data_IF_758854226783
#
_entry.id   IF_758854226783
#
_cell.length_a   1.000
_cell.length_b   1.000
_cell.length_c   1.000
_cell.angle_alpha   90.00
_cell.angle_beta   90.00
_cell.angle_gamma   90.00
#
_symmetry.space_group_name_H-M   'P 1'
#
loop_
_entity.id
_entity.type
_entity.pdbx_description
1 polymer ?
#
# COMPACT_ATOMS: atom_id res chain seq x y z
N UNK A 1 23.03 -7.68 -33.23
CA UNK A 1 23.47 -8.06 -31.92
C UNK A 1 21.73 -8.50 -31.58
N UNK A 2 21.36 -9.78 -31.19
CA UNK A 2 20.37 -10.45 -30.20
C UNK A 2 20.02 -10.49 -28.50
N UNK A 3 18.89 -9.62 -28.66
CA UNK A 3 18.32 -9.50 -26.94
C UNK A 3 17.48 -10.00 -26.52
N UNK A 4 18.38 -10.95 -25.48
CA UNK A 4 17.51 -12.41 -24.70
C UNK A 4 16.77 -11.63 -23.84
N UNK A 5 15.34 -11.91 -23.42
CA UNK A 5 14.82 -11.17 -22.51
C UNK A 5 14.53 -12.31 -21.22
N UNK A 6 15.09 -12.04 -20.01
CA UNK A 6 14.71 -12.68 -19.36
C UNK A 6 13.32 -12.78 -18.67
N UNK A 7 12.21 -13.14 -19.42
CA UNK A 7 10.82 -13.41 -19.35
C UNK A 7 10.74 -13.70 -17.61
N UNK A 8 11.35 -14.45 -17.05
CA UNK A 8 11.23 -15.23 -15.62
C UNK A 8 11.20 -14.06 -14.58
N UNK A 9 12.61 -13.26 -14.65
CA UNK A 9 12.54 -11.94 -13.70
C UNK A 9 11.69 -10.82 -14.07
N UNK A 10 11.17 -10.17 -15.30
CA UNK A 10 9.95 -9.85 -15.68
C UNK A 10 8.53 -10.67 -14.64
N UNK A 11 8.37 -11.56 -14.46
CA UNK A 11 7.42 -12.27 -14.04
C UNK A 11 7.99 -11.96 -12.30
N UNK A 12 9.04 -12.35 -11.98
CA UNK A 12 9.38 -12.07 -10.39
C UNK A 12 9.14 -10.33 -9.66
N UNK A 13 8.84 -9.38 -10.99
CA UNK A 13 8.94 -8.26 -10.84
C UNK A 13 7.51 -8.41 -10.28
N UNK A 14 6.91 -8.55 -11.48
CA UNK A 14 5.22 -8.17 -11.65
C UNK A 14 4.69 -8.99 -10.78
N UNK A 15 4.92 -9.86 -10.18
CA UNK A 15 4.12 -10.93 -9.10
C UNK A 15 4.49 -10.68 -7.89
N UNK A 16 5.63 -9.88 -7.79
CA UNK A 16 5.82 -9.84 -6.22
C UNK A 16 6.65 -10.87 -5.47
N UNK A 17 7.81 -11.55 -6.32
CA UNK A 17 8.78 -11.85 -5.65
C UNK A 17 10.21 -11.08 -5.61
N UNK A 18 10.06 -9.94 -5.72
CA UNK A 18 11.06 -9.12 -5.53
C UNK A 18 10.94 -8.44 -4.28
N UNK A 19 11.37 -8.77 -3.06
CA UNK A 19 10.85 -8.26 -1.60
C UNK A 19 11.43 -7.01 -1.51
N UNK A 20 12.11 -6.44 -2.19
CA UNK A 20 12.14 -4.76 -2.01
C UNK A 20 11.12 -4.03 -2.79
N UNK A 21 10.30 -4.13 -3.79
CA UNK A 21 9.55 -3.59 -4.18
C UNK A 21 8.11 -3.55 -3.24
N UNK A 22 7.84 -5.10 -2.72
CA UNK A 22 6.58 -5.10 -2.05
C UNK A 22 7.40 -4.44 -0.64
N UNK A 23 8.20 -4.51 0.46
CA UNK A 23 8.78 -3.82 1.23
C UNK A 23 8.54 -1.92 1.42
N UNK A 24 8.73 -1.65 0.19
CA UNK A 24 8.86 -0.24 0.26
C UNK A 24 7.25 -0.04 0.13
N UNK A 25 6.54 -0.36 -0.69
CA UNK A 25 5.30 -0.46 -1.09
C UNK A 25 4.80 -0.36 0.93
N UNK A 26 5.00 -1.36 1.21
CA UNK A 26 4.70 -1.72 2.93
C UNK A 26 4.98 -0.59 3.89
N UNK A 27 6.19 -0.08 3.50
CA UNK A 27 7.02 0.84 4.18
C UNK A 27 6.46 2.55 4.39
N UNK A 28 6.27 2.71 3.01
CA UNK A 28 4.70 3.68 2.43
C UNK A 28 3.17 3.60 3.16
N UNK A 29 2.80 2.44 3.17
CA UNK A 29 1.77 1.91 4.07
C UNK A 29 1.34 2.38 5.30
N UNK A 30 2.80 1.54 5.85
CA UNK A 30 2.55 1.88 7.58
C UNK A 30 3.37 3.43 7.44
N UNK A 31 4.02 3.95 7.21
CA UNK A 31 4.09 5.66 7.39
C UNK A 31 3.10 6.17 7.03
N UNK A 32 1.84 6.02 6.40
CA UNK A 32 0.48 6.24 5.97
C UNK A 32 -0.52 6.19 7.22
N UNK A 33 -0.48 5.12 7.97
CA UNK A 33 -1.23 4.65 8.65
C UNK A 33 -0.36 5.23 10.40
N UNK A 34 0.91 4.94 9.98
CA UNK A 34 1.13 5.94 11.23
C UNK A 34 0.53 7.15 11.38
N UNK A 35 0.73 7.64 10.15
CA UNK A 35 0.49 9.45 10.26
C UNK A 35 -0.94 9.17 10.48
N UNK A 36 -1.72 9.03 10.05
CA UNK A 36 -3.04 9.01 10.69
C UNK A 36 -3.60 8.59 11.69
N UNK A 37 -2.51 7.48 12.82
CA UNK A 37 -3.27 7.62 13.70
C UNK A 37 -2.17 8.38 14.21
N UNK A 38 -1.37 8.95 14.01
CA UNK A 38 -0.69 10.38 14.67
C UNK A 38 -1.71 11.63 15.01
N UNK A 39 -2.37 11.72 13.84
CA UNK A 39 -3.01 13.14 13.75
C UNK A 39 -4.79 12.76 13.71
N UNK A 40 -5.12 11.74 13.34
CA UNK A 40 -6.23 11.25 13.82
C UNK A 40 -7.36 11.13 14.75
N UNK A 41 -8.14 10.07 14.55
CA UNK A 41 -8.96 9.62 15.85
C UNK A 41 -9.24 8.55 15.49
N UNK A 42 -9.20 7.45 16.51
CA UNK A 42 -9.86 6.18 16.36
C UNK A 42 -8.40 5.49 15.79
N UNK A 43 -8.62 4.06 15.13
CA UNK A 43 -7.65 3.25 14.78
C UNK A 43 -7.45 3.26 12.75
N UNK A 44 -6.28 3.30 12.46
CA UNK A 44 -6.26 3.25 10.78
C UNK A 44 -5.19 2.04 10.55
N UNK A 45 -5.91 1.18 10.07
CA UNK A 45 -5.11 0.07 9.52
C UNK A 45 -4.66 -0.25 8.40
N UNK A 46 -3.38 -0.80 7.80
CA UNK A 46 -2.70 -1.09 6.69
C UNK A 46 -3.35 -2.54 6.70
N UNK A 47 -3.26 -2.88 5.39
CA UNK A 47 -3.35 -4.32 4.64
C UNK A 47 -2.50 -4.45 3.73
N UNK A 48 -1.83 -5.38 3.51
CA UNK A 48 -0.62 -5.89 2.09
C UNK A 48 -1.62 -6.76 1.17
N UNK A 49 -1.68 -6.96 0.33
CA UNK A 49 -2.36 -7.80 -0.30
C UNK A 49 -1.59 -8.65 -1.49
N UNK A 50 -0.74 -9.67 -1.83
CA UNK A 50 -0.60 -9.96 -3.00
C UNK A 50 -1.89 -10.10 -4.23
N UNK A 51 -1.29 -9.67 -5.62
CA UNK A 51 -2.55 -9.53 -6.83
C UNK A 51 -2.39 -10.49 -6.99
N UNK A 52 -3.53 -11.09 -7.31
CA UNK A 52 -4.15 -12.39 -8.31
C UNK A 52 -2.78 -12.75 -9.12
N UNK A 53 -2.32 -14.05 -10.01
CA UNK A 53 -1.67 -14.35 -10.48
C UNK A 53 -2.25 -13.78 -11.99
N UNK A 54 -2.34 -13.05 -12.77
CA UNK A 54 -3.35 -12.74 -14.40
C UNK A 54 -2.43 -11.45 -14.47
N UNK A 55 -2.48 -10.63 -15.75
CA UNK A 55 -1.18 -10.18 -16.52
C UNK A 55 -1.84 -8.76 -15.76
N UNK A 56 -2.80 -8.62 -14.82
CA UNK A 56 -2.94 -7.07 -14.42
C UNK A 56 -2.90 -7.25 -12.77
N UNK A 57 -2.57 -8.52 -12.42
CA UNK A 57 -2.38 -8.75 -10.84
C UNK A 57 -1.22 -7.69 -10.43
N UNK A 58 -1.47 -6.61 -9.57
CA UNK A 58 -0.27 -5.63 -8.96
C UNK A 58 -0.06 -6.32 -7.66
N UNK A 59 1.09 -6.48 -6.49
CA UNK A 59 0.90 -6.30 -5.18
C UNK A 59 0.11 -4.46 -5.01
N UNK A 60 -0.59 -4.80 -3.72
CA UNK A 60 -1.16 -3.59 -3.26
C UNK A 60 -1.33 -3.60 -1.62
N UNK A 61 -1.23 -2.39 -1.41
CA UNK A 61 -1.36 -1.97 -0.15
C UNK A 61 -2.15 -0.56 0.42
N UNK A 62 -3.28 -1.33 1.41
CA UNK A 62 -3.96 -0.20 1.60
C UNK A 62 -4.43 0.30 3.01
N UNK A 63 -4.82 1.74 3.38
CA UNK A 63 -4.92 2.32 4.07
C UNK A 63 -6.57 2.25 4.64
N UNK A 64 -7.54 2.11 5.17
CA UNK A 64 -8.57 2.14 5.91
C UNK A 64 -8.70 2.45 7.29
N UNK A 65 -10.11 2.98 7.33
CA UNK A 65 -10.66 3.21 8.80
C UNK A 65 -11.07 2.12 9.23
N UNK A 66 -10.30 1.43 10.88
CA UNK A 66 -10.34 0.37 11.40
C UNK A 66 -11.62 0.51 12.50
N UNK A 67 -12.04 1.02 12.41
CA UNK A 67 -13.01 1.84 13.37
C UNK A 67 -14.36 2.99 13.27
N UNK A 68 -15.23 3.06 13.89
CA UNK A 68 -16.23 3.64 13.92
C UNK A 68 -16.01 5.35 13.90
N UNK A 69 -15.08 5.43 15.18
CA UNK A 69 -14.43 6.91 15.40
C UNK A 69 -13.51 7.43 14.32
N UNK A 70 -12.66 6.19 13.55
CA UNK A 70 -12.13 6.77 12.45
C UNK A 70 -12.41 6.73 11.14
N UNK A 71 -13.41 6.37 10.70
CA UNK A 71 -14.68 6.34 9.97
C UNK A 71 -15.75 7.91 9.94
N UNK A 72 -15.73 8.65 11.55
CA UNK A 72 -16.73 9.68 11.85
C UNK A 72 -15.15 10.52 11.31
N UNK A 73 -13.77 10.53 12.08
CA UNK A 73 -13.20 11.41 11.98
C UNK A 73 -12.63 11.94 10.72
N UNK A 74 -12.16 10.37 10.04
CA UNK A 74 -12.03 10.48 8.52
C UNK A 74 -12.99 11.48 7.73
N UNK A 75 -14.13 11.40 7.76
CA UNK A 75 -15.30 11.78 6.65
C UNK A 75 -14.98 13.63 7.04
N UNK A 76 -14.83 13.68 8.44
CA UNK A 76 -14.74 15.33 8.63
C UNK A 76 -13.51 16.03 8.88
N UNK A 77 -12.14 15.17 8.20
CA UNK A 77 -11.01 15.87 8.71
C UNK A 77 -10.23 15.23 7.47
N UNK A 78 -10.79 15.00 6.86
CA UNK A 78 -10.36 14.02 5.51
C UNK A 78 -8.30 12.90 5.53
N UNK A 79 -8.38 12.65 7.02
CA UNK A 79 -7.60 12.38 7.62
C UNK A 79 -6.14 11.45 7.06
N UNK A 80 -6.94 10.24 5.94
CA UNK A 80 -6.46 9.32 5.10
C UNK A 80 -5.90 9.87 3.95
N UNK A 81 -6.09 11.47 3.39
CA UNK A 81 -5.63 11.88 2.27
C UNK A 81 -4.77 12.61 2.65
N UNK A 82 -4.86 13.44 3.33
CA UNK A 82 -3.84 14.67 4.21
C UNK A 82 -2.62 13.61 5.01
N UNK A 83 -3.03 12.47 5.33
CA UNK A 83 -1.95 11.45 5.73
C UNK A 83 -0.72 11.17 4.14
N UNK A 84 -1.47 11.03 3.54
CA UNK A 84 -0.93 10.45 1.90
C UNK A 84 -0.05 11.31 1.23
N UNK A 85 -0.46 12.64 1.75
CA UNK A 85 0.26 13.94 0.63
C UNK A 85 1.33 14.53 1.71
N UNK A 86 1.63 13.36 2.46
CA UNK A 86 2.65 14.32 4.20
C UNK A 86 3.65 13.21 4.00
N UNK A 87 3.33 11.91 2.96
CA UNK A 87 4.91 11.70 2.88
C UNK A 87 5.78 11.69 1.91
#
# INVERSE_FOLDING_TARGET
MRIDWNTEEFKNIRYGRTSEIVGELEKHGERVAATANAKGKGTYVMGSRPGVARPQGRHRVTVVTGDAKAMIDNARHNTLIRALGSG
#
